data_IF_261527303916
#
_entry.id   IF_261527303916
#
_cell.length_a   1.000
_cell.length_b   1.000
_cell.length_c   1.000
_cell.angle_alpha   90.00
_cell.angle_beta   90.00
_cell.angle_gamma   90.00
#
_symmetry.space_group_name_H-M   'P 1'
#
loop_
_entity.id
_entity.type
_entity.pdbx_description
1 polymer ?
#
# COMPACT_ATOMS: atom_id res chain seq x y z
N UNK A 1 -0.26 12.37 -26.29
CA UNK A 1 1.16 12.30 -25.41
C UNK A 1 -0.07 12.07 -23.99
N UNK A 2 0.19 10.60 -22.70
CA UNK A 2 -0.20 10.48 -21.65
C UNK A 2 0.70 10.63 -20.57
N UNK A 3 0.17 11.22 -19.45
CA UNK A 3 1.02 11.56 -18.52
C UNK A 3 0.37 11.10 -17.39
N UNK A 4 1.38 10.58 -16.80
CA UNK A 4 1.15 9.91 -15.04
C UNK A 4 1.36 10.81 -14.15
N UNK A 5 0.02 11.14 -13.38
CA UNK A 5 0.49 11.90 -11.87
C UNK A 5 -0.37 11.34 -10.70
N UNK A 6 0.48 11.76 -9.56
CA UNK A 6 0.33 10.70 -8.68
C UNK A 6 -1.04 11.38 -7.79
N UNK A 7 -2.42 10.40 -7.87
CA UNK A 7 -3.56 10.75 -7.43
C UNK A 7 -3.58 10.93 -5.88
N UNK A 8 -2.91 9.72 -5.30
CA UNK A 8 -2.71 10.32 -3.69
C UNK A 8 -1.34 9.20 -2.96
N UNK A 9 -1.38 9.76 -1.36
CA UNK A 9 -0.27 9.11 -1.08
C UNK A 9 -0.37 9.07 0.43
N UNK A 10 -0.32 8.31 1.27
CA UNK A 10 0.24 8.15 1.95
C UNK A 10 1.18 7.80 2.84
N UNK A 11 1.84 9.12 3.99
CA UNK A 11 2.96 9.29 4.42
C UNK A 11 3.50 8.48 5.06
N UNK A 12 4.36 8.33 5.63
CA UNK A 12 5.09 8.27 6.51
C UNK A 12 4.20 7.13 7.81
N UNK A 13 3.62 5.97 6.76
CA UNK A 13 2.77 4.76 7.36
C UNK A 13 3.85 3.62 8.37
N UNK A 14 3.97 3.14 9.56
CA UNK A 14 4.56 1.92 10.37
C UNK A 14 3.73 1.11 9.79
N UNK A 15 4.51 0.04 9.61
CA UNK A 15 3.67 -1.68 9.12
C UNK A 15 3.51 -2.38 10.39
N UNK A 16 2.77 -2.23 10.31
CA UNK A 16 2.20 -3.33 11.86
C UNK A 16 2.36 -4.89 11.60
N UNK A 17 2.31 -5.50 10.60
CA UNK A 17 3.06 -6.67 10.49
C UNK A 17 3.34 -6.99 8.88
N UNK A 18 3.87 -8.05 8.90
CA UNK A 18 4.50 -9.00 7.67
C UNK A 18 3.86 -10.30 7.68
N UNK A 19 3.48 -10.88 6.58
CA UNK A 19 3.80 -12.16 6.16
C UNK A 19 3.76 -12.90 5.08
N UNK A 20 5.16 -13.58 4.96
CA UNK A 20 6.08 -14.15 4.12
C UNK A 20 4.72 -14.53 3.16
N UNK A 21 3.76 -15.66 3.91
CA UNK A 21 3.11 -16.71 2.52
C UNK A 21 1.72 -16.09 2.27
N UNK A 22 1.95 -15.18 2.62
CA UNK A 22 0.50 -14.12 1.66
C UNK A 22 0.67 -13.33 0.41
N UNK A 23 -0.06 -14.05 -0.51
CA UNK A 23 0.25 -13.22 -1.95
C UNK A 23 -0.24 -12.01 -2.14
N UNK A 24 1.42 -11.30 -2.48
CA UNK A 24 1.08 -9.90 -3.22
C UNK A 24 0.37 -8.35 -3.34
N UNK A 25 -0.42 -8.62 -1.96
CA UNK A 25 -0.94 -7.23 -1.96
C UNK A 25 -0.64 -6.72 -0.67
N UNK A 26 -1.07 -5.26 -0.30
CA UNK A 26 -1.05 -4.57 0.62
C UNK A 26 -2.17 -4.30 1.45
N UNK A 27 -2.10 -4.73 2.45
CA UNK A 27 -3.99 -4.58 3.66
C UNK A 27 -3.28 -3.00 4.15
N UNK A 28 -4.44 -1.68 3.96
CA UNK A 28 -4.68 -0.30 4.16
C UNK A 28 -5.55 -0.49 5.21
N UNK A 29 -5.68 -0.06 6.35
CA UNK A 29 -6.63 0.52 7.32
C UNK A 29 -7.96 1.75 6.26
N UNK A 30 -8.99 1.29 6.38
CA UNK A 30 -10.25 1.88 6.14
C UNK A 30 -10.20 3.85 6.12
N UNK A 31 -9.97 4.17 7.53
CA UNK A 31 -9.73 5.27 7.53
C UNK A 31 -8.17 6.28 6.72
N UNK A 32 -7.37 5.19 6.65
CA UNK A 32 -6.76 5.60 5.61
C UNK A 32 -6.54 5.92 4.18
N UNK A 33 -7.66 4.78 3.63
CA UNK A 33 -7.88 4.42 2.16
C UNK A 33 -9.00 5.95 2.44
N UNK A 34 -10.22 6.08 2.95
CA UNK A 34 -10.98 7.23 2.67
C UNK A 34 -10.10 8.30 2.65
N UNK A 35 -9.14 8.50 3.74
CA UNK A 35 -8.67 9.66 3.52
C UNK A 35 -7.88 10.32 2.15
N UNK A 36 -7.44 9.05 1.70
CA UNK A 36 -6.26 8.68 0.67
C UNK A 36 -7.03 8.42 -0.61
N UNK A 37 -8.60 8.34 -0.55
CA UNK A 37 -9.20 7.87 -1.48
C UNK A 37 -8.53 6.70 -2.79
N UNK A 38 -8.04 5.96 -1.79
CA UNK A 38 -7.41 4.95 -2.29
C UNK A 38 -8.20 3.72 -2.07
N UNK A 39 -8.80 3.03 -3.57
CA UNK A 39 -10.20 2.16 -3.08
C UNK A 39 -9.04 0.50 -3.48
N UNK A 40 -10.08 -0.15 -3.04
CA UNK A 40 -9.28 -1.73 -2.95
C UNK A 40 -9.42 -2.38 -4.19
N UNK A 41 -8.54 -3.06 -4.59
CA UNK A 41 -7.64 -3.95 -5.70
C UNK A 41 -6.79 -2.36 -6.82
N UNK A 42 -6.57 -0.84 -6.06
CA UNK A 42 -5.87 -0.03 -6.65
C UNK A 42 -4.79 -0.68 -6.49
N UNK A 43 -4.08 -0.38 -7.91
CA UNK A 43 -2.67 -0.71 -8.12
C UNK A 43 -1.82 0.45 -7.05
N UNK A 44 -0.90 0.32 -6.40
CA UNK A 44 -0.37 1.32 -5.69
C UNK A 44 1.26 0.82 -5.49
N UNK A 45 2.30 2.00 -5.57
CA UNK A 45 3.26 1.60 -4.91
C UNK A 45 3.83 2.22 -3.44
N UNK A 46 4.67 1.12 -3.06
CA UNK A 46 5.20 0.88 -1.80
C UNK A 46 6.58 1.14 -1.89
N UNK A 47 7.20 2.42 -1.04
CA UNK A 47 8.21 2.82 -0.85
C UNK A 47 8.61 2.60 0.51
N UNK A 48 9.62 1.69 0.65
CA UNK A 48 10.31 0.86 2.30
C UNK A 48 11.22 2.22 2.35
N UNK A 49 11.42 3.42 3.48
CA UNK A 49 12.00 4.38 3.83
C UNK A 49 13.53 3.48 4.45
N UNK A 50 13.24 2.04 5.13
CA UNK A 50 14.44 1.49 5.94
C UNK A 50 15.77 0.83 4.96
N UNK A 51 15.03 0.39 3.98
CA UNK A 51 16.18 -0.45 3.23
C UNK A 51 16.09 -0.22 2.10
N UNK A 52 14.84 0.86 0.98
CA UNK A 52 14.85 1.68 -0.49
C UNK A 52 13.89 0.78 -0.90
N UNK A 53 13.36 -0.65 -0.71
CA UNK A 53 12.38 -1.39 -1.69
C UNK A 53 11.67 -0.66 -2.12
N UNK A 54 11.10 -1.18 -3.39
CA UNK A 54 10.19 -0.74 -4.09
C UNK A 54 9.14 -1.66 -4.31
N UNK A 55 8.13 -1.78 -4.18
CA UNK A 55 7.54 -2.84 -4.35
C UNK A 55 6.02 -2.10 -5.40
N UNK A 56 5.41 -2.77 -6.53
CA UNK A 56 4.13 -2.89 -6.78
C UNK A 56 2.91 -3.83 -6.52
N UNK A 57 2.08 -3.61 -6.17
CA UNK A 57 0.72 -4.29 -5.73
C UNK A 57 -0.01 -4.06 -5.46
N UNK A 58 -1.17 -4.29 -5.31
CA UNK A 58 -2.41 -3.93 -4.84
C UNK A 58 -3.34 -3.72 -3.94
N UNK A 59 -4.20 -2.96 -3.87
CA UNK A 59 -4.82 -2.55 -1.81
C UNK A 59 -5.76 -3.77 -1.78
N UNK A 60 -5.59 -4.33 -0.67
CA UNK A 60 -7.04 -4.95 0.07
C UNK A 60 -7.37 -3.98 1.47
N UNK A 61 -8.67 -4.51 1.73
CA UNK A 61 -9.25 -3.20 3.10
C UNK A 61 -8.44 -4.17 3.73
N UNK A 62 -8.62 -3.49 4.80
CA UNK A 62 -8.63 -4.48 6.37
C UNK A 62 -8.86 -3.79 7.92
N UNK A 63 -8.47 -3.74 8.95
CA UNK A 63 -8.63 -2.83 10.05
C UNK A 63 -7.02 -2.51 10.65
N UNK A 64 -6.14 -3.20 9.77
CA UNK A 64 -4.50 -2.59 10.33
C UNK A 64 -4.06 -2.39 8.81
N UNK A 65 -2.63 -1.72 8.75
CA UNK A 65 -1.89 -1.79 7.83
C UNK A 65 -0.59 -2.35 8.18
N UNK A 66 -1.25 -3.38 7.01
CA UNK A 66 -0.01 -5.31 6.66
C UNK A 66 0.35 -4.91 5.36
N UNK A 67 1.89 -5.16 5.76
CA UNK A 67 2.95 -5.66 4.19
C UNK A 67 2.55 -6.95 4.14
N UNK A 68 1.75 -7.20 3.81
CA UNK A 68 1.78 -8.84 3.33
C UNK A 68 3.27 -9.23 1.70
N UNK A 69 3.86 -9.68 2.07
CA UNK A 69 4.87 -9.82 1.16
C UNK A 69 5.55 -11.18 0.28
N UNK A 70 5.25 -11.20 -0.97
CA UNK A 70 6.02 -12.33 -1.29
C UNK A 70 7.19 -11.54 -2.63
#
# INVERSE_FOLDING_TARGET
MKIDILKSKIHKVTVTGADLNYIGSITIDESLMEASKIIEGEKVQVVNINNGERLLTYVIKGLKIVVKLR
#
